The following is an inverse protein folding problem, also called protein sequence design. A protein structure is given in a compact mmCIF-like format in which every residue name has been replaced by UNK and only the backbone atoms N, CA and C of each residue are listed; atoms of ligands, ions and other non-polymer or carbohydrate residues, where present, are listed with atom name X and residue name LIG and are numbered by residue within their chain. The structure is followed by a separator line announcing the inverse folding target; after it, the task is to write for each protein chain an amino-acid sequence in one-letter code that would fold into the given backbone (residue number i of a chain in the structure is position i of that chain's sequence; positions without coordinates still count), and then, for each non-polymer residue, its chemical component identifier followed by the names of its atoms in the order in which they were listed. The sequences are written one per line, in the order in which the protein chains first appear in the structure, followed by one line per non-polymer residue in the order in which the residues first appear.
data_IF_398230498210
#
_entry.id   IF_398230498210
#
_cell.length_a   1.000
_cell.length_b   1.000
_cell.length_c   1.000
_cell.angle_alpha   90.00
_cell.angle_beta   90.00
_cell.angle_gamma   90.00
#
_symmetry.space_group_name_H-M   'P 1'
#
loop_
_entity.id
_entity.type
_entity.pdbx_description
1 polymer ?
#
# COMPACT_ATOMS: atom_id res chain seq x y z
N UNK A 1 12.63 -2.87 -1.02
CA UNK A 1 11.08 -3.07 -1.27
C UNK A 1 10.51 -4.46 -1.38
N UNK A 2 9.20 -4.68 -1.70
CA UNK A 2 9.17 -5.78 -2.65
C UNK A 2 9.08 -5.62 -3.93
N UNK A 3 9.49 -4.72 -4.71
CA UNK A 3 9.60 -4.21 -6.18
C UNK A 3 11.02 -5.15 -6.15
N UNK A 4 12.04 -4.72 -5.53
CA UNK A 4 13.20 -5.27 -6.02
C UNK A 4 13.49 -7.13 -5.92
N UNK A 5 12.16 -7.50 -4.84
CA UNK A 5 11.97 -9.23 -4.60
C UNK A 5 11.19 -10.44 -5.73
N UNK A 6 10.61 -9.46 -6.95
CA UNK A 6 9.33 -10.07 -7.57
C UNK A 6 10.20 -9.70 -8.68
N UNK A 7 10.25 -10.96 -10.04
CA UNK A 7 10.80 -11.35 -10.83
C UNK A 7 9.80 -10.66 -11.82
N UNK A 8 10.18 -10.87 -13.51
CA UNK A 8 9.08 -10.03 -14.00
C UNK A 8 7.75 -11.03 -14.52
N UNK A 9 7.97 -12.05 -14.10
CA UNK A 9 6.80 -13.06 -14.54
C UNK A 9 6.08 -13.48 -13.24
N UNK A 10 6.16 -11.94 -11.90
CA UNK A 10 5.55 -11.65 -11.00
C UNK A 10 6.17 -12.66 -9.48
N UNK A 11 5.21 -12.98 -8.67
CA UNK A 11 5.77 -14.05 -7.37
C UNK A 11 4.79 -15.19 -7.73
N UNK A 12 5.58 -16.46 -7.27
CA UNK A 12 4.84 -17.82 -7.19
C UNK A 12 3.64 -18.01 -6.36
N UNK A 13 2.30 -18.56 -7.21
CA UNK A 13 1.48 -18.09 -5.31
C UNK A 13 1.66 -18.83 -4.19
N UNK A 14 2.49 -19.23 -4.17
CA UNK A 14 2.47 -19.72 -2.52
C UNK A 14 3.39 -18.23 -1.28
N UNK A 15 4.22 -17.78 -2.25
CA UNK A 15 4.70 -16.33 -1.96
C UNK A 15 3.91 -15.20 -2.10
N UNK A 16 3.07 -14.64 -2.84
CA UNK A 16 2.20 -14.02 -2.73
C UNK A 16 1.08 -14.03 -2.02
N UNK A 17 0.27 -15.54 -1.63
CA UNK A 17 -0.69 -15.66 -0.08
C UNK A 17 0.33 -15.34 0.86
N UNK A 18 1.51 -15.38 1.35
CA UNK A 18 1.93 -14.57 2.24
C UNK A 18 2.73 -13.82 2.21
N UNK A 19 2.45 -12.83 1.40
CA UNK A 19 2.45 -11.61 1.47
C UNK A 19 1.35 -10.67 1.70
N UNK A 20 0.27 -11.23 0.52
CA UNK A 20 -1.13 -10.81 1.14
C UNK A 20 -1.47 -10.90 2.22
N UNK A 21 -1.02 -11.82 3.37
CA UNK A 21 -2.08 -12.24 4.46
C UNK A 21 -1.48 -11.23 5.27
N UNK A 22 -0.08 -10.78 5.33
CA UNK A 22 0.75 -10.29 6.06
C UNK A 22 0.60 -8.33 5.81
N UNK A 23 -0.25 -8.05 4.98
CA UNK A 23 -0.20 -7.15 4.27
C UNK A 23 -1.90 -6.72 4.83
N UNK A 24 -3.00 -7.34 4.34
CA UNK A 24 -3.87 -7.51 4.79
C UNK A 24 -3.92 -7.32 6.69
N UNK A 25 -3.42 -8.05 7.50
CA UNK A 25 -3.04 -7.81 8.54
C UNK A 25 -3.01 -6.34 9.02
N UNK A 26 -1.36 -5.65 8.30
CA UNK A 26 -1.23 -4.75 8.37
C UNK A 26 -2.05 -3.70 8.22
N UNK A 27 -2.77 -3.61 7.38
CA UNK A 27 -3.57 -2.68 6.81
C UNK A 27 -4.56 -2.74 7.86
N UNK A 28 -5.68 -3.82 8.00
CA UNK A 28 -6.50 -4.34 8.98
C UNK A 28 -6.23 -3.17 10.33
N UNK A 29 -4.66 -3.50 10.96
CA UNK A 29 -4.40 -3.02 12.04
C UNK A 29 -4.20 -1.68 11.93
N UNK A 30 -3.75 -0.70 10.73
CA UNK A 30 -4.29 0.41 10.98
C UNK A 30 -5.47 1.25 10.72
N UNK A 31 -6.02 0.19 10.37
CA UNK A 31 -7.34 0.56 9.88
C UNK A 31 -8.23 0.75 10.93
N UNK A 32 -8.08 -0.29 12.02
CA UNK A 32 -8.48 -0.23 13.38
C UNK A 32 -8.05 0.93 14.40
N UNK A 33 -7.18 1.56 14.04
CA UNK A 33 -7.56 2.35 14.51
C UNK A 33 -7.10 4.04 14.33
N UNK A 34 -8.57 4.26 12.96
CA UNK A 34 -8.84 4.69 12.20
C UNK A 34 -7.92 5.84 11.49
N UNK A 35 -7.11 5.19 11.09
CA UNK A 35 -6.00 5.48 10.03
C UNK A 35 -5.90 4.65 8.63
N UNK A 36 -5.52 5.25 7.57
CA UNK A 36 -5.42 5.22 6.41
C UNK A 36 -4.19 5.71 5.92
N UNK A 37 -3.82 4.44 5.09
CA UNK A 37 -2.29 4.63 4.51
C UNK A 37 -2.24 5.14 3.45
N UNK A 38 -3.08 5.37 2.88
CA UNK A 38 -3.11 5.95 1.14
C UNK A 38 -2.05 6.29 0.23
N UNK A 39 -0.85 5.31 0.59
CA UNK A 39 0.54 4.72 -0.25
C UNK A 39 0.83 3.36 -0.26
N UNK A 40 -0.10 2.90 -0.52
CA UNK A 40 0.11 1.44 -0.47
C UNK A 40 0.58 0.63 -1.94
N UNK A 41 1.94 0.48 -1.79
CA UNK A 41 2.50 0.11 -2.89
C UNK A 41 3.64 -0.68 -2.89
N UNK A 42 4.07 -1.65 -3.81
CA UNK A 42 5.52 -3.01 -3.65
C UNK A 42 6.58 -1.54 -2.90
N UNK A 43 6.98 -0.77 -3.38
CA UNK A 43 8.08 0.19 -2.70
C UNK A 43 7.77 0.24 -0.94
N UNK A 44 6.86 0.41 -0.72
CA UNK A 44 6.42 0.20 0.82
C UNK A 44 6.21 -0.91 1.35
N UNK A 45 7.02 -1.73 0.69
CA UNK A 45 6.40 -3.11 1.63
C UNK A 45 7.72 -3.91 1.86
N UNK A 46 8.21 -3.67 3.16
CA UNK A 46 9.48 -4.07 3.33
C UNK A 46 9.63 -6.20 3.18
N UNK A 47 10.59 -6.45 3.09
CA UNK A 47 10.84 -7.90 2.56
C UNK A 47 11.91 -8.18 3.70
N UNK A 48 12.27 -8.77 5.04
CA UNK A 48 12.70 -9.37 5.81
C UNK A 48 13.41 -10.57 5.87
N UNK A 49 13.19 -11.44 4.99
CA UNK A 49 13.05 -12.78 4.64
C UNK A 49 12.87 -12.82 3.14
N UNK A 50 13.97 -13.70 2.49
CA UNK A 50 13.59 -13.92 1.04
C UNK A 50 12.35 -14.90 0.46
N UNK A 51 12.24 -15.56 1.61
CA UNK A 51 11.06 -16.66 1.97
C UNK A 51 9.87 -16.23 1.99
N UNK A 52 9.82 -14.64 1.98
CA UNK A 52 8.59 -13.72 2.43
C UNK A 52 8.21 -14.12 3.83
N UNK A 53 8.49 -14.61 4.78
CA UNK A 53 7.86 -15.26 6.03
C UNK A 53 7.40 -13.96 6.38
N UNK A 54 8.14 -12.95 6.37
CA UNK A 54 8.35 -11.66 6.98
C UNK A 54 7.92 -10.23 6.08
N UNK A 55 7.53 -9.72 6.14
CA UNK A 55 7.24 -8.16 5.73
C UNK A 55 6.67 -6.99 6.60
N UNK A 56 6.79 -5.84 6.22
CA UNK A 56 6.32 -4.72 6.75
C UNK A 56 6.14 -4.28 6.01
N UNK A 57 4.69 -3.42 6.08
CA UNK A 57 4.61 -2.14 5.57
C UNK A 57 5.21 -1.19 6.18
N UNK A 58 5.76 0.12 5.38
CA UNK A 58 6.30 1.32 5.70
C UNK A 58 5.56 2.62 4.96
N UNK A 59 6.73 3.77 5.59
CA UNK A 59 6.51 4.91 4.60
C UNK A 59 4.77 5.63 4.87
N UNK A 60 4.55 6.04 6.23
CA UNK A 60 3.47 6.79 6.78
C UNK A 60 3.03 7.88 6.60
N UNK A 61 4.18 8.60 5.53
CA UNK A 61 4.20 10.03 5.42
C UNK A 61 2.80 10.94 4.72
N UNK A 62 1.96 9.74 4.11
CA UNK A 62 0.69 10.13 3.90
C UNK A 62 -0.58 9.63 4.38
N UNK A 63 -0.09 8.90 5.27
CA UNK A 63 -0.95 8.28 6.24
C UNK A 63 -2.20 9.44 7.33
N UNK A 64 -3.25 9.34 6.75
CA UNK A 64 -3.85 10.60 7.70
C UNK A 64 -5.62 9.72 8.52
N UNK A 65 -5.89 10.15 9.71
CA UNK A 65 -7.25 9.93 10.11
C UNK A 65 -8.33 9.82 9.15
N UNK A 66 -9.16 8.54 9.25
CA UNK A 66 -10.32 8.40 8.52
C UNK A 66 -11.05 9.83 8.46
N UNK A 67 -11.89 10.05 7.20
CA UNK A 67 -12.41 11.27 7.08
C UNK A 67 -11.93 12.94 7.12
N UNK A 68 -10.29 12.48 6.93
CA UNK A 68 -9.61 13.82 6.84
C UNK A 68 -9.57 14.06 5.57
N UNK A 69 -9.68 15.38 5.53
CA UNK A 69 -9.57 16.00 3.94
C UNK A 69 -8.69 16.28 3.35
N UNK A 70 -8.24 15.53 1.95
CA UNK A 70 -7.15 15.92 1.67
C UNK A 70 -6.98 16.08 0.32
N UNK A 71 -5.67 16.46 -0.31
CA UNK A 71 -5.72 16.82 -1.76
C UNK A 71 -5.04 15.58 -2.68
N UNK A 72 -5.49 15.87 -3.80
CA UNK A 72 -4.95 14.46 -4.62
C UNK A 72 -3.95 15.07 -5.67
N UNK A 73 -2.63 14.36 -5.09
CA UNK A 73 -1.63 14.35 -6.04
C UNK A 73 -1.75 13.58 -7.07
N UNK A 74 -0.94 14.84 -8.34
CA UNK A 74 -0.90 13.39 -9.66
C UNK A 74 -0.05 12.92 -10.12
N UNK A 75 0.79 12.57 -9.28
CA UNK A 75 2.58 11.77 -9.58
C UNK A 75 2.09 10.92 -9.66
N UNK A 76 1.02 9.40 -9.28
CA UNK A 76 1.72 8.37 -9.05
C UNK A 76 -0.03 7.34 -8.71
N UNK A 77 -0.56 7.15 -10.04
CA UNK A 77 -1.85 6.60 -10.20
C UNK A 77 -1.98 4.80 -10.11
N UNK A 78 -1.04 3.94 -9.96
CA UNK A 78 -1.27 2.56 -10.39
C UNK A 78 -2.40 1.86 -9.53
N UNK A 79 -1.57 2.03 -8.48
CA UNK A 79 -2.13 1.26 -7.40
C UNK A 79 -3.54 2.46 -6.95
N UNK A 80 -4.04 3.73 -7.14
CA UNK A 80 -4.95 4.51 -7.04
C UNK A 80 -6.57 3.72 -6.94
N UNK A 81 -7.57 3.75 -5.85
CA UNK A 81 -8.83 3.02 -6.28
C UNK A 81 -9.07 4.02 -7.56
N UNK A 82 -10.64 3.61 -7.65
CA UNK A 82 -11.34 4.55 -8.92
C UNK A 82 -12.08 6.02 -8.83
N UNK A 83 -12.22 5.76 -7.29
CA UNK A 83 -13.16 7.26 -6.88
C UNK A 83 -12.13 7.51 -6.48
N UNK A 84 -10.91 7.80 -6.27
CA UNK A 84 -9.56 8.98 -6.26
C UNK A 84 -9.07 8.83 -7.59
N UNK A 85 -9.71 8.88 -8.49
CA UNK A 85 -9.22 8.96 -9.83
C UNK A 85 -10.40 9.73 -10.41
N UNK A 86 -11.40 9.78 -10.02
CA UNK A 86 -12.51 10.49 -10.89
C UNK A 86 -12.41 11.98 -9.85
N UNK A 87 -11.77 12.25 -8.84
CA UNK A 87 -11.23 13.78 -8.12
C UNK A 87 -10.07 14.43 -9.65
N UNK A 88 -10.96 15.88 -9.31
CA UNK A 88 -9.49 16.69 -10.38
C UNK A 88 -8.39 16.57 -9.45
N UNK A 89 -7.23 16.91 -10.31
CA UNK A 89 -6.33 16.91 -9.72
C UNK A 89 -5.97 18.14 -8.85
N UNK A 90 -5.34 18.17 -7.82
CA UNK A 90 -5.21 19.08 -6.90
C UNK A 90 -6.39 19.68 -6.68
N UNK A 91 -7.25 19.12 -6.07
CA UNK A 91 -8.77 19.31 -5.34
C UNK A 91 -8.64 18.46 -4.64
N UNK A 92 -9.43 18.49 -3.27
CA UNK A 92 -9.73 17.86 -2.27
C UNK A 92 -10.70 17.04 -2.29
N UNK A 93 -10.37 15.83 -1.40
CA UNK A 93 -11.26 15.20 -1.35
C UNK A 93 -11.68 13.95 0.16
#
# INVERSE_FOLDING_TARGET
DLTANVSETGLGELHAKRVARQLAAAVHHIHSRELVHRDIKLDNVLVFKSDFSRIKLCDFGETRKVNTIVRRHNEWLPYSPPEVLRVEPDESY
#
